data_IF_717089873494
#
_entry.id   IF_717089873494
#
_cell.length_a   1.000
_cell.length_b   1.000
_cell.length_c   1.000
_cell.angle_alpha   90.00
_cell.angle_beta   90.00
_cell.angle_gamma   90.00
#
_symmetry.space_group_name_H-M   'P 1'
#
loop_
_entity.id
_entity.type
_entity.pdbx_description
1 polymer ?
#
# COMPACT_ATOMS: atom_id res chain seq x y z
N UNK A 1 3.29 18.36 -14.01
CA UNK A 1 3.73 19.25 -13.19
C UNK A 1 3.31 19.88 -12.17
N UNK A 2 3.49 18.80 -11.05
CA UNK A 2 2.50 19.61 -9.97
C UNK A 2 3.75 20.62 -9.61
N UNK A 3 3.37 21.56 -9.59
CA UNK A 3 4.36 23.04 -8.68
C UNK A 3 4.57 22.79 -7.11
N UNK A 4 4.57 21.75 -6.49
CA UNK A 4 4.09 21.94 -5.06
C UNK A 4 5.28 21.57 -4.36
N UNK A 5 6.15 21.17 -4.78
CA UNK A 5 7.60 20.76 -4.53
C UNK A 5 8.67 21.50 -5.83
N UNK A 6 9.85 22.15 -5.36
CA UNK A 6 10.70 22.58 -6.02
C UNK A 6 11.50 21.04 -6.89
N UNK A 7 11.46 21.02 -8.09
CA UNK A 7 12.68 19.95 -8.42
C UNK A 7 13.88 19.21 -7.86
N UNK A 8 14.39 20.31 -7.33
CA UNK A 8 15.86 20.33 -6.79
C UNK A 8 15.42 19.79 -5.41
N UNK A 9 14.49 20.34 -4.46
CA UNK A 9 14.29 19.84 -3.08
C UNK A 9 13.63 18.09 -3.07
N UNK A 10 13.12 17.70 -4.41
CA UNK A 10 12.23 16.50 -4.53
C UNK A 10 14.03 14.98 -4.85
N UNK A 11 14.76 16.11 -6.12
CA UNK A 11 15.60 14.90 -5.95
C UNK A 11 16.74 15.25 -4.92
N UNK A 12 16.93 16.45 -4.17
CA UNK A 12 17.57 16.67 -2.51
C UNK A 12 17.38 15.40 -1.87
N UNK A 13 15.79 15.31 -1.54
CA UNK A 13 15.34 14.04 -0.47
C UNK A 13 15.72 12.67 -1.10
N UNK A 14 15.61 12.38 -2.55
CA UNK A 14 15.54 11.23 -2.77
C UNK A 14 17.28 10.45 -3.06
N UNK A 15 17.83 11.93 -3.29
CA UNK A 15 19.48 11.47 -3.20
C UNK A 15 19.99 11.53 -1.77
N UNK A 16 18.95 11.67 -0.46
CA UNK A 16 19.55 11.26 0.97
C UNK A 16 18.41 10.24 1.58
N UNK A 17 18.22 9.68 0.54
CA UNK A 17 17.52 8.49 1.14
C UNK A 17 18.78 7.43 1.15
N UNK A 18 18.16 6.17 2.02
CA UNK A 18 19.11 4.97 1.62
C UNK A 18 18.46 3.95 0.41
N UNK A 19 19.23 3.84 -0.57
CA UNK A 19 19.14 2.92 -1.25
C UNK A 19 18.33 1.43 -0.64
N UNK A 20 17.50 0.72 -1.57
CA UNK A 20 17.04 -0.30 -1.11
C UNK A 20 18.07 -1.91 -1.65
N UNK A 21 17.77 -2.67 -1.10
CA UNK A 21 18.99 -3.65 -1.24
C UNK A 21 17.98 -4.96 -1.48
N UNK A 22 18.84 -6.38 -1.99
CA UNK A 22 18.50 -7.54 -2.44
C UNK A 22 17.40 -7.09 -3.32
N UNK A 23 16.14 -8.39 -3.07
CA UNK A 23 14.79 -8.31 -4.22
C UNK A 23 14.08 -7.11 -3.56
N UNK A 24 13.95 -6.02 -2.71
CA UNK A 24 13.18 -4.95 -3.48
C UNK A 24 13.92 -3.50 -4.26
N UNK A 25 14.89 -4.19 -4.16
CA UNK A 25 16.02 -3.31 -5.03
C UNK A 25 15.90 -3.98 -6.71
N UNK A 26 15.60 -4.90 -6.87
CA UNK A 26 15.78 -5.50 -8.08
C UNK A 26 14.42 -5.30 -8.37
N UNK A 27 12.99 -5.35 -7.70
CA UNK A 27 11.84 -5.06 -7.91
C UNK A 27 11.71 -3.23 -8.46
N UNK A 28 12.34 -2.40 -7.48
CA UNK A 28 12.23 -0.90 -8.03
C UNK A 28 12.78 -0.90 -9.68
N UNK A 29 14.16 -1.89 -9.87
CA UNK A 29 14.76 -1.39 -11.18
C UNK A 29 14.11 -1.97 -12.25
N UNK A 30 13.16 -3.63 -12.04
CA UNK A 30 12.08 -3.99 -13.27
C UNK A 30 11.16 -2.96 -12.81
N UNK A 31 10.30 -2.43 -12.26
CA UNK A 31 9.33 -1.51 -11.89
C UNK A 31 9.77 -0.26 -13.33
N UNK A 32 11.19 0.35 -12.79
CA UNK A 32 11.55 1.21 -13.81
C UNK A 32 11.56 1.21 -15.40
N UNK A 33 12.38 0.10 -15.74
CA UNK A 33 12.81 -0.59 -16.89
C UNK A 33 11.46 -0.78 -17.54
N UNK A 34 10.58 -1.21 -16.85
CA UNK A 34 9.02 -2.13 -17.72
C UNK A 34 7.99 -0.92 -17.33
N UNK A 35 8.31 0.66 -16.31
CA UNK A 35 6.97 1.52 -16.28
C UNK A 35 5.83 1.00 -15.81
N UNK A 36 6.07 0.31 -14.74
CA UNK A 36 5.25 -0.77 -13.54
C UNK A 36 5.10 0.77 -12.58
N UNK A 37 3.86 0.98 -12.22
CA UNK A 37 4.00 1.66 -10.98
C UNK A 37 3.98 1.15 -9.63
N UNK A 38 4.61 1.81 -9.08
CA UNK A 38 5.45 1.37 -7.93
C UNK A 38 5.66 2.76 -7.10
N UNK A 39 5.09 2.57 -5.41
CA UNK A 39 5.09 3.22 -4.38
C UNK A 39 6.57 4.14 -4.73
N UNK A 40 6.86 5.15 -4.46
CA UNK A 40 8.36 6.37 -4.81
C UNK A 40 8.93 5.91 -3.77
N UNK A 41 10.40 6.15 -4.06
CA UNK A 41 11.18 6.04 -2.55
C UNK A 41 10.95 6.41 -1.46
N UNK A 42 10.70 8.16 -1.22
CA UNK A 42 10.76 8.86 -0.59
C UNK A 42 8.99 8.68 0.22
N UNK A 43 7.71 8.01 -0.26
CA UNK A 43 7.02 7.60 -0.06
C UNK A 43 7.41 6.19 1.55
N UNK A 44 7.66 5.38 0.25
CA UNK A 44 8.18 3.83 1.34
C UNK A 44 8.95 4.70 2.80
N UNK A 45 9.89 5.17 2.82
CA UNK A 45 10.39 6.03 3.85
C UNK A 45 10.11 6.48 4.71
N UNK A 46 8.63 7.32 4.75
CA UNK A 46 7.59 7.52 5.30
C UNK A 46 6.72 6.45 5.74
N UNK A 47 6.31 6.07 4.69
CA UNK A 47 5.38 4.35 5.13
C UNK A 47 6.42 3.73 5.93
N UNK A 48 7.98 3.34 6.17
CA UNK A 48 8.41 2.76 7.07
C UNK A 48 8.49 3.27 8.30
N UNK A 49 8.59 4.51 8.44
CA UNK A 49 8.19 5.40 9.62
C UNK A 49 6.77 4.65 10.23
N UNK A 50 6.18 4.97 9.41
CA UNK A 50 4.50 4.93 9.95
C UNK A 50 4.37 3.13 10.11
N UNK A 51 5.11 2.70 9.64
CA UNK A 51 4.53 0.74 9.52
C UNK A 51 5.20 0.59 10.82
N UNK A 52 6.28 0.68 11.11
CA UNK A 52 7.12 0.84 12.49
C UNK A 52 6.69 1.49 13.79
N UNK A 53 5.86 2.56 14.07
CA UNK A 53 5.17 3.40 15.06
C UNK A 53 3.85 2.13 15.34
N UNK A 54 3.26 2.22 13.79
CA UNK A 54 1.56 1.58 14.08
C UNK A 54 1.58 0.12 14.24
N UNK A 55 2.79 -1.19 13.44
CA UNK A 55 2.71 -2.13 13.77
C UNK A 55 1.57 -2.70 13.62
N UNK A 56 0.66 -2.42 12.20
CA UNK A 56 -0.39 -3.45 11.76
C UNK A 56 -0.30 -4.81 12.36
N UNK A 57 -1.25 -5.68 12.43
CA UNK A 57 -1.06 -6.80 11.94
C UNK A 57 -2.29 -7.11 10.73
N UNK A 58 -3.15 -6.85 10.48
CA UNK A 58 -3.68 -7.18 9.90
C UNK A 58 -3.99 -5.50 8.41
N UNK A 59 -3.55 -6.02 7.30
CA UNK A 59 -3.44 -4.74 5.74
C UNK A 59 -4.12 -5.12 5.07
N UNK A 60 -5.14 -4.29 4.73
CA UNK A 60 -5.90 -4.69 3.75
C UNK A 60 -4.84 -3.25 2.03
N UNK A 61 -4.76 -3.75 1.03
CA UNK A 61 -4.16 -2.87 0.44
C UNK A 61 -5.11 -3.59 -1.24
N UNK A 62 -5.23 -2.13 -1.52
CA UNK A 62 -6.01 -2.18 -2.91
C UNK A 62 -5.09 -1.42 -4.28
N UNK A 63 -4.64 -2.67 -4.93
CA UNK A 63 -4.10 -2.55 -5.71
C UNK A 63 -2.09 -2.56 -5.08
N UNK A 64 -2.42 -3.57 -6.56
CA UNK A 64 -0.86 -4.28 -5.84
C UNK A 64 0.14 -4.19 -6.58
N UNK A 65 -0.15 -4.31 -7.70
CA UNK A 65 0.75 -4.24 -8.78
C UNK A 65 1.68 -5.61 -9.42
N UNK A 66 3.16 -5.67 -9.08
CA UNK A 66 4.19 -6.34 -9.14
C UNK A 66 4.39 -7.18 -7.50
N UNK A 67 3.77 -6.55 -6.27
CA UNK A 67 3.80 -7.13 -5.16
C UNK A 67 4.47 -6.40 -4.77
N UNK A 68 5.07 -5.34 -5.01
CA UNK A 68 6.38 -4.01 -4.14
C UNK A 68 5.78 -4.09 -2.96
N UNK A 69 4.99 -3.33 -2.60
CA UNK A 69 4.54 -2.37 -1.37
C UNK A 69 4.27 -3.59 -0.23
N UNK A 70 3.37 -4.64 -1.03
CA UNK A 70 2.62 -5.83 -0.06
C UNK A 70 4.01 -6.46 0.79
N UNK A 71 5.17 -6.83 -0.28
CA UNK A 71 6.38 -7.60 0.08
C UNK A 71 7.40 -6.46 1.27
N UNK A 72 7.16 -4.78 0.79
CA UNK A 72 8.31 -4.13 1.48
C UNK A 72 7.27 -3.92 2.73
N UNK A 73 5.82 -4.04 3.03
CA UNK A 73 5.63 -3.63 3.99
C UNK A 73 5.61 -4.96 5.65
N UNK A 74 5.31 -6.00 4.88
CA UNK A 74 5.83 -7.77 5.30
C UNK A 74 7.24 -7.12 5.83
N UNK A 75 8.42 -7.03 5.11
CA UNK A 75 9.43 -7.05 5.41
C UNK A 75 9.52 -5.84 6.41
N UNK A 76 9.55 -4.63 6.79
CA UNK A 76 9.44 -3.74 7.45
C UNK A 76 8.81 -4.17 8.83
N UNK A 77 7.74 -5.03 8.50
CA UNK A 77 7.00 -5.48 10.19
C UNK A 77 7.93 -6.85 10.57
N UNK A 78 8.63 -7.44 9.84
CA UNK A 78 9.19 -8.84 10.59
C UNK A 78 8.29 -10.08 10.72
N UNK A 79 7.14 -10.31 9.90
CA UNK A 79 6.36 -11.40 9.46
C UNK A 79 5.60 -12.09 10.23
N UNK A 80 5.26 -11.02 11.28
CA UNK A 80 3.90 -11.33 11.96
C UNK A 80 3.06 -10.53 11.61
N UNK A 81 2.53 -10.67 10.36
CA UNK A 81 1.75 -9.49 9.78
C UNK A 81 0.66 -10.55 8.28
N UNK A 82 -0.68 -10.58 8.58
CA UNK A 82 -1.29 -10.47 7.15
C UNK A 82 -1.77 -9.84 6.03
N UNK A 83 -1.56 -9.98 5.22
CA UNK A 83 -1.51 -8.90 4.08
C UNK A 83 -2.85 -9.40 3.45
N UNK A 84 -3.44 -8.71 2.94
CA UNK A 84 -4.46 -9.01 2.12
C UNK A 84 -4.48 -8.01 0.97
N UNK A 85 -4.41 -8.56 -0.73
CA UNK A 85 -3.84 -7.36 -1.46
C UNK A 85 -4.85 -7.70 -3.11
N UNK A 86 -5.33 -6.75 -3.63
CA UNK A 86 -6.56 -6.98 -4.94
C UNK A 86 -5.42 -6.53 -5.69
N UNK A 87 -5.56 -7.34 -6.97
CA UNK A 87 -5.17 -6.40 -8.19
C UNK A 87 -6.07 -8.07 -9.20
N UNK A 88 -6.44 -7.11 -10.35
CA UNK A 88 -7.06 -7.40 -11.76
C UNK A 88 -6.15 -7.70 -13.00
N UNK A 89 -4.67 -6.94 -12.99
CA UNK A 89 -4.42 -7.01 -14.59
C UNK A 89 -4.12 -8.96 -14.27
N UNK A 90 -4.11 -9.71 -14.87
CA UNK A 90 -3.30 -11.05 -14.21
C UNK A 90 -1.79 -11.13 -15.11
N UNK A 91 -1.34 -10.39 -15.88
CA UNK A 91 0.58 -10.23 -15.67
C UNK A 91 0.97 -9.86 -14.49
N UNK A 92 -0.03 -8.71 -14.25
CA UNK A 92 0.56 -8.46 -12.90
C UNK A 92 0.64 -9.34 -11.66
N UNK A 93 -0.52 -9.96 -11.34
CA UNK A 93 -0.86 -10.67 -10.75
C UNK A 93 0.25 -12.13 -10.86
N UNK A 94 0.22 -12.80 -11.91
CA UNK A 94 1.41 -13.64 -12.13
C UNK A 94 2.57 -13.14 -11.69
N UNK A 95 3.33 -11.75 -12.07
CA UNK A 95 4.44 -11.31 -11.50
C UNK A 95 4.66 -10.85 -10.08
N UNK A 96 3.34 -10.72 -9.52
CA UNK A 96 2.91 -10.16 -7.90
C UNK A 96 3.62 -11.74 -7.33
N UNK A 97 2.70 -12.82 -7.76
CA UNK A 97 2.74 -14.12 -7.18
C UNK A 97 4.30 -14.57 -7.28
N UNK A 98 5.15 -14.76 -8.10
CA UNK A 98 6.88 -14.91 -8.26
C UNK A 98 7.31 -13.89 -7.46
N UNK A 99 7.16 -12.78 -7.34
CA UNK A 99 7.83 -12.25 -6.35
C UNK A 99 7.75 -12.00 -5.12
N UNK A 100 6.14 -12.72 -4.43
CA UNK A 100 6.23 -12.71 -3.09
C UNK A 100 7.07 -14.42 -2.76
N UNK A 101 6.49 -15.09 -3.45
CA UNK A 101 7.30 -16.41 -3.66
C UNK A 101 8.93 -16.21 -3.57
N UNK A 102 9.20 -15.40 -4.20
CA UNK A 102 10.82 -15.28 -3.83
C UNK A 102 11.30 -14.60 -3.00
N UNK A 103 10.53 -13.60 -2.19
CA UNK A 103 10.53 -13.20 -0.66
C UNK A 103 10.12 -14.03 -0.12
N UNK A 104 9.58 -15.61 -0.10
CA UNK A 104 9.04 -16.44 0.96
C UNK A 104 8.21 -15.77 1.93
N UNK A 105 6.96 -14.81 1.18
CA UNK A 105 5.81 -14.76 2.00
C UNK A 105 4.75 -15.19 1.49
N UNK A 106 4.22 -16.21 0.57
CA UNK A 106 3.16 -16.71 0.83
C UNK A 106 2.30 -17.05 1.74
N UNK A 107 2.95 -17.29 2.66
CA UNK A 107 1.73 -17.37 3.93
C UNK A 107 1.45 -16.34 4.41
N UNK A 108 2.10 -15.37 4.22
CA UNK A 108 2.01 -13.66 4.63
C UNK A 108 1.39 -12.80 3.86
N UNK A 109 1.02 -13.26 2.68
CA UNK A 109 0.41 -12.21 1.58
C UNK A 109 -0.48 -13.10 0.14
N UNK A 110 -1.64 -12.28 0.40
CA UNK A 110 -2.90 -13.27 -0.34
C UNK A 110 -3.34 -12.02 -1.09
N UNK A 111 -3.00 -12.14 -2.53
CA UNK A 111 -3.96 -12.04 -3.45
C UNK A 111 -5.13 -11.95 -3.55
N UNK A 112 -6.28 -11.46 -3.77
CA UNK A 112 -7.30 -11.42 -4.35
C UNK A 112 -7.96 -10.86 -5.46
N UNK A 113 -7.53 -11.73 -6.49
CA UNK A 113 -7.39 -11.57 -8.26
C UNK A 113 -9.04 -11.35 -8.96
N UNK A 114 -9.01 -10.18 -9.48
CA UNK A 114 -9.91 -9.45 -10.40
C UNK A 114 -10.55 -8.08 -9.74
N UNK A 115 -12.00 -7.66 -10.27
CA UNK A 115 -12.02 -6.28 -9.89
C UNK A 115 -12.42 -5.91 -8.30
N UNK A 116 -11.67 -5.17 -8.01
CA UNK A 116 -11.38 -4.77 -6.32
C UNK A 116 -13.01 -4.66 -5.87
N UNK A 117 -14.11 -4.00 -6.91
CA UNK A 117 -14.88 -3.64 -6.45
C UNK A 117 -16.26 -4.88 -5.83
N UNK A 118 -15.60 -5.98 -6.32
CA UNK A 118 -16.24 -7.35 -6.31
C UNK A 118 -15.56 -7.96 -4.99
N UNK A 119 -13.86 -8.22 -5.11
CA UNK A 119 -13.09 -8.83 -4.63
C UNK A 119 -13.23 -8.27 -3.55
N UNK A 120 -13.59 -6.72 -2.70
CA UNK A 120 -13.29 -6.19 -1.55
C UNK A 120 -15.16 -6.69 -0.83
N UNK A 121 -15.80 -6.87 -1.70
CA UNK A 121 -16.67 -8.06 -0.88
C UNK A 121 -16.91 -8.95 0.07
N UNK A 122 -15.96 -9.32 -0.70
CA UNK A 122 -15.63 -10.89 -0.04
C UNK A 122 -15.18 -11.36 0.98
N UNK A 123 -14.58 -10.09 1.28
CA UNK A 123 -13.75 -10.10 2.11
C UNK A 123 -13.75 -10.16 3.94
N UNK A 124 -13.64 -10.50 4.56
CA UNK A 124 -14.11 -11.11 6.07
C UNK A 124 -13.35 -9.68 7.36
N UNK A 125 -13.96 -9.55 8.23
CA UNK A 125 -12.77 -9.18 9.44
C UNK A 125 -12.38 -7.69 9.40
N UNK A 126 -11.79 -7.19 10.04
CA UNK A 126 -11.36 -6.00 10.38
C UNK A 126 -9.83 -5.83 10.11
N UNK A 127 -9.46 -4.68 9.85
CA UNK A 127 -7.85 -4.65 9.48
C UNK A 127 -7.21 -3.25 10.26
N UNK A 128 -6.26 -3.49 10.60
CA UNK A 128 -5.62 -2.28 11.53
C UNK A 128 -4.97 -0.86 10.71
N UNK A 129 -4.45 -1.59 9.12
CA UNK A 129 -3.95 -0.11 8.33
C UNK A 129 -5.10 -0.50 6.78
N UNK A 130 -5.51 0.58 6.10
CA UNK A 130 -6.33 -0.04 4.78
C UNK A 130 -4.84 0.93 3.91
N UNK A 131 -4.37 0.57 2.74
CA UNK A 131 -3.71 1.05 1.90
C UNK A 131 -4.20 1.02 0.31
N UNK A 132 -5.21 2.23 0.07
CA UNK A 132 -5.74 2.48 -1.12
C UNK A 132 -4.53 3.11 -2.32
N UNK A 133 -3.80 2.32 -3.19
CA UNK A 133 -2.97 2.56 -4.33
C UNK A 133 -3.88 1.91 -6.12
N UNK A 134 -5.30 2.08 -5.62
CA UNK A 134 -5.61 1.93 -6.96
C UNK A 134 -5.95 2.63 -8.29
N UNK A 135 -6.45 2.75 -9.69
CA UNK A 135 -6.58 4.28 -10.16
C UNK A 135 -7.23 5.17 -10.38
N UNK A 136 -6.54 6.29 -10.32
CA UNK A 136 -7.09 7.19 -10.32
C UNK A 136 -8.52 7.45 -10.52
N UNK A 137 -9.37 8.37 -9.69
CA UNK A 137 -10.98 8.40 -9.78
C UNK A 137 -12.37 6.91 -9.41
N UNK A 138 -11.17 6.37 -8.59
CA UNK A 138 -12.03 5.45 -8.09
C UNK A 138 -11.76 5.57 -6.47
N UNK A 139 -10.58 6.36 -5.50
CA UNK A 139 -10.35 6.21 -4.17
C UNK A 139 -11.91 6.15 -3.52
N UNK A 140 -12.69 7.18 -3.67
CA UNK A 140 -13.75 7.26 -3.55
C UNK A 140 -15.03 6.52 -2.95
N UNK A 141 -14.65 5.35 -4.07
CA UNK A 141 -15.60 4.39 -4.16
C UNK A 141 -15.05 3.26 -3.62
N UNK A 142 -13.45 3.06 -3.28
CA UNK A 142 -13.06 2.22 -2.43
C UNK A 142 -12.70 2.61 -0.97
N UNK A 143 -12.97 3.77 -0.66
CA UNK A 143 -12.70 4.40 0.35
C UNK A 143 -14.41 3.84 1.03
N UNK A 144 -15.25 4.27 0.60
CA UNK A 144 -16.56 4.24 1.27
C UNK A 144 -17.01 2.33 1.62
N UNK A 145 -16.26 1.98 0.67
CA UNK A 145 -16.55 0.27 0.33
C UNK A 145 -15.90 -0.65 1.61
N UNK A 146 -14.30 -0.08 2.27
CA UNK A 146 -14.19 -0.64 2.92
C UNK A 146 -13.61 0.03 4.63
N UNK A 147 -13.96 1.17 4.46
CA UNK A 147 -13.95 2.22 5.68
C UNK A 147 -14.28 2.07 7.27
N UNK A 148 -15.76 1.11 6.71
CA UNK A 148 -16.33 0.38 8.15
C UNK A 148 -15.66 -1.00 8.56
N UNK A 149 -14.42 -1.42 7.55
CA UNK A 149 -13.54 -2.50 8.03
C UNK A 149 -12.54 -2.24 8.65
N UNK A 150 -12.44 -0.59 8.86
CA UNK A 150 -10.90 -0.20 9.65
C UNK A 150 -11.37 -0.64 11.21
N UNK A 151 -10.13 -1.26 11.62
CA UNK A 151 -10.22 -1.16 13.37
C UNK A 151 -10.69 0.27 13.96
N UNK A 152 -12.07 0.15 15.03
CA UNK A 152 -12.53 1.42 15.72
C UNK A 152 -11.28 1.78 17.14
N UNK A 153 -10.22 1.62 16.82
CA UNK A 153 -9.27 1.82 17.86
C UNK A 153 -8.61 2.75 17.59
N UNK A 154 -7.93 3.41 18.62
CA UNK A 154 -6.43 4.68 19.09
C UNK A 154 -5.53 4.72 17.68
N UNK A 155 -4.87 3.92 17.08
CA UNK A 155 -3.71 3.46 16.29
C UNK A 155 -4.43 2.71 14.51
N UNK A 156 -5.46 3.62 14.17
CA UNK A 156 -6.22 2.84 12.78
C UNK A 156 -5.73 3.56 12.17
N UNK A 157 -5.00 3.10 10.64
CA UNK A 157 -4.38 4.28 9.40
C UNK A 157 -5.17 3.57 8.26
N UNK A 158 -5.68 4.71 7.46
CA UNK A 158 -6.08 4.78 6.20
C UNK A 158 -5.64 5.84 5.27
N UNK A 159 -4.30 4.94 4.58
CA UNK A 159 -3.73 5.70 3.67
C UNK A 159 -4.47 5.90 2.13
N UNK A 160 -4.23 6.64 1.68
CA UNK A 160 -4.64 7.02 0.15
C UNK A 160 -3.44 7.17 -0.41
N UNK A 161 -2.48 6.71 -1.55
CA UNK A 161 -1.80 7.68 -2.27
C UNK A 161 -2.23 7.37 -3.77
N UNK A 162 -1.25 8.83 -4.41
CA UNK A 162 -1.50 9.34 -5.88
C UNK A 162 -2.26 10.11 -5.15
N UNK A 163 -2.91 11.06 -4.64
CA UNK A 163 -3.40 12.16 -4.94
C UNK A 163 -2.91 13.01 -3.37
N UNK A 164 -2.66 13.00 -2.68
CA UNK A 164 -1.82 13.24 -1.91
C UNK A 164 -1.89 12.12 -0.33
N UNK A 165 -0.76 11.86 -0.02
CA UNK A 165 -0.50 11.34 1.13
C UNK A 165 -1.15 12.17 2.86
N UNK A 166 -2.86 11.33 2.74
CA UNK A 166 -3.57 12.20 4.14
C UNK A 166 -3.41 11.06 4.86
N UNK A 167 -2.78 11.44 6.16
CA UNK A 167 -2.83 9.93 7.09
C UNK A 167 -4.32 10.38 7.64
N UNK A 168 -5.20 9.62 7.63
CA UNK A 168 -6.39 9.92 8.24
C UNK A 168 -6.61 8.88 9.66
N UNK A 169 -5.52 9.67 10.49
CA UNK A 169 -5.96 9.13 12.24
C UNK A 169 -7.33 9.61 12.14
N UNK A 170 -8.28 8.02 12.17
CA UNK A 170 -9.65 7.89 12.32
C UNK A 170 -9.84 8.21 13.99
N UNK A 171 -10.11 9.11 14.57
CA UNK A 171 -10.58 9.14 16.24
C UNK A 171 -11.87 8.87 16.23
N UNK A 172 -12.44 8.38 17.07
CA UNK A 172 -13.60 7.75 17.44
C UNK A 172 -14.67 8.63 17.09
N UNK A 173 -14.74 9.85 17.14
CA UNK A 173 -15.29 11.11 17.02
C UNK A 173 -16.34 11.70 15.84
N UNK A 174 -15.67 10.97 14.45
CA UNK A 174 -16.15 11.28 13.35
C UNK A 174 -17.40 10.75 12.73
N UNK A 175 -18.71 10.17 13.40
CA UNK A 175 -20.20 9.99 12.45
C UNK A 175 -20.50 11.26 12.38
N UNK A 176 -20.18 11.94 10.95
CA UNK A 176 -21.26 12.99 10.35
C UNK A 176 -20.29 14.17 9.60
N UNK A 177 -20.63 13.33 8.73
CA UNK A 177 -20.34 14.80 7.48
C UNK A 177 -18.91 15.16 6.79
N UNK A 178 -18.83 14.70 5.93
CA UNK A 178 -17.94 15.20 5.15
C UNK A 178 -18.75 15.80 3.27
N UNK A 179 -19.45 17.30 3.82
CA UNK A 179 -20.07 18.30 2.69
C UNK A 179 -19.08 18.78 2.07
#
# INVERSE_FOLDING_TARGET
>A
MSNIVNDLVEEYIRETLAEKDGLLKELEDYAHENSVPIIHKEVSDLLKVILKIHRPKRILEIGCAIGYSSIFFASVLGGDVEIITTERNEVMIEKAKENIKRAGLEDKITILEGDAEETLKTIDGEFDMIFIDAAKGQYQLFFDLVIDRLKKMHSTLCLLYRQTIIPFFLQPRYSNKFV
#
